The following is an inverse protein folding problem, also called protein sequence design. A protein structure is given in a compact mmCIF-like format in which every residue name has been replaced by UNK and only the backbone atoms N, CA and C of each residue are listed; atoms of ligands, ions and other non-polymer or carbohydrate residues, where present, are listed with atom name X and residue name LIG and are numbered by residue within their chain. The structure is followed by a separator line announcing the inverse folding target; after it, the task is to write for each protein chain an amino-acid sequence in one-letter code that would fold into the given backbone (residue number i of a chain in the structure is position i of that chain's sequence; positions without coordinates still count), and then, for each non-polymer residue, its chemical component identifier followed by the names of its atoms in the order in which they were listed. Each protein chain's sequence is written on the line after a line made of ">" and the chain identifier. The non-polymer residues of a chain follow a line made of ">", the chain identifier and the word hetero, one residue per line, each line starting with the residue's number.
data_IF_820072432076
#
_entry.id   IF_820072432076
#
_cell.length_a   1.000
_cell.length_b   1.000
_cell.length_c   1.000
_cell.angle_alpha   90.00
_cell.angle_beta   90.00
_cell.angle_gamma   90.00
#
_symmetry.space_group_name_H-M   'P 1'
#
loop_
_entity.id
_entity.type
_entity.pdbx_description
1 polymer ?
#
# COMPACT_ATOMS: atom_id res chain seq x y z
N UNK A 1 -10.46 21.85 -6.09
CA UNK A 1 -10.70 20.91 -6.94
C UNK A 1 -9.62 20.56 -7.80
N UNK A 2 -9.28 21.72 -9.10
CA UNK A 2 -8.79 20.78 -10.08
C UNK A 2 -7.55 21.21 -9.82
N UNK A 3 -6.79 21.26 -8.86
CA UNK A 3 -5.35 21.48 -8.22
C UNK A 3 -5.18 20.28 -7.38
N UNK A 4 -6.22 19.31 -6.50
CA UNK A 4 -6.21 18.23 -5.74
C UNK A 4 -6.33 17.18 -6.82
N UNK A 5 -6.89 17.49 -8.09
CA UNK A 5 -6.95 16.06 -8.79
C UNK A 5 -5.60 15.91 -10.03
N UNK A 6 -5.29 16.85 -10.22
CA UNK A 6 -4.24 17.05 -10.69
C UNK A 6 -2.75 16.26 -10.36
N UNK A 7 -3.05 16.02 -8.92
CA UNK A 7 -2.06 15.22 -8.29
C UNK A 7 -2.60 14.01 -8.18
N UNK A 8 -1.04 13.19 -8.56
CA UNK A 8 -0.69 11.60 -8.47
C UNK A 8 -0.79 11.57 -7.13
N UNK A 9 -2.07 10.49 -6.56
CA UNK A 9 -1.95 10.20 -5.02
C UNK A 9 -2.07 8.48 -5.24
N UNK A 10 -0.60 8.28 -4.77
CA UNK A 10 -0.55 7.11 -4.68
C UNK A 10 -0.92 5.59 -3.52
N UNK A 11 -1.86 6.41 -2.78
CA UNK A 11 -2.20 5.60 -2.34
C UNK A 11 -3.39 4.81 -2.42
N UNK A 12 -4.26 6.16 -3.47
CA UNK A 12 -5.60 5.63 -4.31
C UNK A 12 -5.57 4.30 -5.28
N UNK A 13 -4.12 3.69 -5.43
CA UNK A 13 -4.11 3.07 -6.25
C UNK A 13 -3.63 1.78 -5.80
N UNK A 14 -3.21 1.47 -4.36
CA UNK A 14 -3.25 0.46 -3.12
C UNK A 14 -4.20 0.33 -2.23
N UNK A 15 -4.80 1.11 -2.05
CA UNK A 15 -5.77 0.71 -1.18
C UNK A 15 -7.54 0.95 -1.95
N UNK A 16 -8.20 0.52 -1.52
CA UNK A 16 -9.95 -0.04 -1.65
C UNK A 16 -10.47 1.79 -1.06
N UNK A 17 -11.38 2.84 -1.63
CA UNK A 17 -11.67 3.62 -1.66
C UNK A 17 -13.53 3.03 -0.51
N UNK A 18 -14.31 3.98 1.04
CA UNK A 18 -15.19 3.06 0.91
C UNK A 18 -15.72 4.50 2.05
N UNK A 19 -17.09 4.70 2.49
CA UNK A 19 -17.63 5.65 2.69
C UNK A 19 -17.73 5.60 3.56
N UNK A 20 -17.50 6.62 4.43
CA UNK A 20 -18.21 6.41 6.48
C UNK A 20 -18.69 7.61 6.24
N UNK A 21 -19.97 7.47 7.12
CA UNK A 21 -20.90 8.30 7.68
C UNK A 21 -21.06 9.42 8.63
N UNK A 22 -20.18 8.98 9.31
CA UNK A 22 -20.21 9.37 11.26
C UNK A 22 -18.20 9.70 11.47
N UNK A 23 -18.08 9.92 12.77
CA UNK A 23 -16.76 9.98 13.02
C UNK A 23 -16.66 9.08 13.96
N UNK A 24 -17.71 7.92 14.43
CA UNK A 24 -17.71 7.36 15.39
C UNK A 24 -16.43 5.64 14.13
N UNK A 25 -15.92 5.13 15.57
CA UNK A 25 -15.06 4.11 15.23
C UNK A 25 -16.23 3.11 14.59
N UNK A 26 -16.09 2.55 13.93
CA UNK A 26 -16.77 1.54 12.64
C UNK A 26 -15.89 0.17 12.39
N UNK A 27 -16.39 -0.98 12.36
CA UNK A 27 -15.96 -2.27 12.40
C UNK A 27 -16.04 -2.78 11.03
N UNK A 28 -15.12 -3.16 9.87
CA UNK A 28 -15.19 -3.45 9.18
C UNK A 28 -14.76 -5.33 8.99
N UNK A 29 -15.83 -5.78 8.82
CA UNK A 29 -15.80 -7.58 8.71
C UNK A 29 -14.82 -7.88 7.76
N UNK A 30 -14.55 -8.62 7.61
CA UNK A 30 -13.85 -9.40 6.30
C UNK A 30 -13.84 -10.97 7.05
N UNK A 31 -14.29 -11.87 5.99
CA UNK A 31 -14.50 -13.26 6.05
C UNK A 31 -13.63 -13.48 5.39
N UNK A 32 -12.98 -14.45 6.15
CA UNK A 32 -11.24 -14.77 5.93
C UNK A 32 -11.50 -16.22 4.77
N UNK A 33 -12.22 -17.07 5.75
CA UNK A 33 -12.58 -18.62 4.78
C UNK A 33 -13.84 -19.35 5.31
N UNK A 34 -14.24 -20.11 4.53
CA UNK A 34 -15.59 -21.19 4.92
C UNK A 34 -15.10 -22.33 5.28
N UNK A 35 -13.55 -22.81 4.88
CA UNK A 35 -13.19 -23.88 5.13
C UNK A 35 -13.31 -24.75 4.45
N UNK A 36 -12.51 -26.10 3.99
CA UNK A 36 -12.50 -26.85 2.40
C UNK A 36 -13.45 -27.81 2.98
N UNK A 37 -14.06 -27.59 1.20
CA UNK A 37 -15.47 -28.81 1.65
C UNK A 37 -14.88 -30.31 1.38
N UNK A 38 -15.31 -30.72 2.58
CA UNK A 38 -15.33 -32.25 3.17
C UNK A 38 -16.23 -33.31 1.95
N UNK A 39 -15.65 -34.24 1.82
CA UNK A 39 -16.58 -35.13 0.96
C UNK A 39 -17.54 -35.43 2.18
N UNK A 40 -18.76 -35.36 1.18
CA UNK A 40 -20.46 -35.90 2.53
C UNK A 40 -20.36 -37.75 1.90
N UNK A 41 -20.07 -38.22 3.79
CA UNK A 41 -19.97 -39.55 3.62
C UNK A 41 -21.02 -40.16 3.04
N UNK A 42 -21.58 -41.54 3.15
CA UNK A 42 -22.29 -42.64 2.75
C UNK A 42 -23.81 -42.27 3.01
N UNK A 43 -23.46 -41.59 4.53
CA UNK A 43 -24.67 -41.78 5.64
C UNK A 43 -25.68 -40.45 5.50
N UNK A 44 -24.59 -39.40 4.84
CA UNK A 44 -25.25 -38.18 4.43
C UNK A 44 -25.23 -36.54 4.91
N UNK A 45 -24.18 -37.27 6.25
CA UNK A 45 -23.81 -36.07 7.31
C UNK A 45 -22.92 -34.95 6.49
N UNK A 46 -23.47 -33.92 6.33
CA UNK A 46 -22.83 -32.67 5.71
C UNK A 46 -22.32 -32.03 7.32
N UNK A 47 -20.64 -31.74 7.38
CA UNK A 47 -20.17 -30.66 8.39
C UNK A 47 -20.71 -29.65 8.10
N UNK A 48 -20.60 -28.83 9.76
CA UNK A 48 -20.51 -27.28 9.34
C UNK A 48 -19.46 -26.74 9.77
N UNK A 49 -19.04 -25.65 8.62
CA UNK A 49 -17.95 -24.67 8.00
C UNK A 49 -18.15 -23.83 9.43
N UNK A 50 -16.83 -23.93 9.63
CA UNK A 50 -16.80 -22.37 10.67
C UNK A 50 -16.42 -21.02 9.78
N UNK A 51 -17.12 -20.03 10.02
CA UNK A 51 -16.84 -18.35 9.55
C UNK A 51 -16.15 -17.95 10.57
N UNK A 52 -14.77 -17.45 9.97
CA UNK A 52 -13.38 -17.08 10.65
C UNK A 52 -14.03 -15.58 10.67
N UNK A 53 -14.40 -14.50 11.28
CA UNK A 53 -14.65 -13.29 11.03
C UNK A 53 -13.35 -12.35 11.72
N UNK A 54 -12.44 -11.69 11.09
CA UNK A 54 -11.68 -10.71 11.27
C UNK A 54 -12.30 -9.14 11.46
N UNK A 55 -11.88 -8.63 12.42
CA UNK A 55 -12.48 -6.77 12.67
C UNK A 55 -11.12 -5.95 12.18
N UNK A 56 -11.60 -4.79 11.64
CA UNK A 56 -10.55 -3.80 11.34
C UNK A 56 -11.50 -2.86 11.84
N UNK A 57 -10.56 -2.02 13.13
CA UNK A 57 -11.61 -0.74 13.16
C UNK A 57 -11.03 0.63 11.80
N UNK A 58 -12.16 1.47 11.58
CA UNK A 58 -11.97 2.35 10.71
C UNK A 58 -12.65 3.83 11.30
N UNK A 59 -12.33 4.96 10.87
CA UNK A 59 -12.34 6.15 12.02
C UNK A 59 -12.28 7.47 10.75
N UNK A 60 -12.93 8.10 10.50
CA UNK A 60 -12.88 9.20 9.71
C UNK A 60 -12.09 10.18 11.02
N UNK A 61 -11.65 11.01 10.14
CA UNK A 61 -10.69 12.05 11.22
C UNK A 61 -10.31 13.34 9.97
N UNK A 62 -10.38 14.55 10.69
CA UNK A 62 -10.71 15.92 9.74
C UNK A 62 -9.56 16.63 9.87
N UNK A 63 -8.88 16.96 9.12
CA UNK A 63 -7.37 18.30 8.67
C UNK A 63 -7.87 18.95 8.16
N UNK A 64 -7.56 19.95 8.89
CA UNK A 64 -8.03 21.57 8.13
C UNK A 64 -7.12 22.65 8.46
N UNK A 65 -6.50 23.49 7.58
CA UNK A 65 -5.26 24.65 8.06
C UNK A 65 -6.52 25.95 7.73
N UNK A 66 -5.90 26.83 8.41
CA UNK A 66 -6.95 28.23 8.60
C UNK A 66 -5.43 29.33 7.73
N UNK A 67 -5.98 30.07 6.74
CA UNK A 67 -5.10 30.88 6.56
C UNK A 67 -6.34 32.77 6.37
N UNK A 68 -5.71 33.43 7.20
CA UNK A 68 -6.28 34.91 7.14
C UNK A 68 -5.43 35.79 6.60
N UNK A 69 -6.32 36.59 5.85
CA UNK A 69 -5.67 37.78 5.02
C UNK A 69 -5.84 38.74 5.76
N UNK A 70 -5.25 39.85 5.93
CA UNK A 70 -5.55 40.76 6.70
C UNK A 70 -5.47 42.47 5.59
N UNK A 71 -6.42 43.36 5.36
CA UNK A 71 -6.93 44.17 4.57
C UNK A 71 -5.51 44.43 3.72
N UNK A 72 -4.75 45.37 4.53
CA UNK A 72 -3.24 45.75 4.14
C UNK A 72 -2.64 44.74 3.42
N UNK A 73 -2.73 43.21 3.55
CA UNK A 73 -1.70 42.71 3.10
C UNK A 73 -2.78 42.73 1.08
N UNK A 74 -4.01 42.41 1.52
CA UNK A 74 -5.09 42.22 0.06
C UNK A 74 -4.38 43.50 -0.77
N UNK A 75 -3.93 44.93 -0.32
CA UNK A 75 -4.37 46.12 -0.72
C UNK A 75 -2.91 46.26 -1.55
N UNK A 76 -1.53 45.51 -1.04
CA UNK A 76 -0.66 45.43 -1.09
C UNK A 76 0.15 44.08 -2.04
N UNK A 77 -0.80 43.55 -2.15
CA UNK A 77 -0.61 42.11 -3.37
C UNK A 77 -0.20 42.46 -4.89
N UNK A 78 0.61 43.24 -4.82
CA UNK A 78 1.16 43.72 -6.24
C UNK A 78 1.28 42.53 -7.25
N UNK A 79 1.51 40.88 -7.11
CA UNK A 79 1.96 40.03 -7.48
C UNK A 79 1.09 38.97 -7.89
N UNK A 80 0.21 39.19 -6.98
CA UNK A 80 -1.67 38.38 -7.22
C UNK A 80 -1.32 37.05 -6.55
N UNK A 81 -0.24 36.90 -5.33
CA UNK A 81 0.49 36.31 -4.82
C UNK A 81 -0.59 35.04 -3.90
N UNK A 82 -1.56 35.40 -3.11
CA UNK A 82 -2.67 35.36 -2.90
C UNK A 82 -3.74 34.38 -3.28
N UNK A 83 -3.80 34.83 -4.40
CA UNK A 83 -4.92 34.10 -5.63
C UNK A 83 -4.24 32.31 -5.84
N UNK A 84 -2.93 32.11 -5.10
CA UNK A 84 -2.15 30.86 -5.77
C UNK A 84 -2.33 30.00 -4.32
N UNK A 85 -2.78 30.78 -3.42
CA UNK A 85 -3.11 29.79 -1.79
C UNK A 85 -3.74 28.64 -2.16
N UNK A 86 -5.28 29.02 -2.45
CA UNK A 86 -6.13 27.63 -2.96
C UNK A 86 -5.26 26.38 -3.45
N UNK A 87 -5.00 26.99 -4.48
CA UNK A 87 -3.95 26.41 -5.63
C UNK A 87 -3.12 25.52 -4.54
N UNK A 88 -2.27 26.08 -4.05
CA UNK A 88 -1.23 25.56 -3.39
C UNK A 88 -2.05 24.62 -1.93
N UNK A 89 -3.35 24.82 -1.39
CA UNK A 89 -3.89 24.13 -0.31
C UNK A 89 -4.58 22.84 -0.82
N UNK A 90 -5.11 22.91 -2.22
CA UNK A 90 -5.23 21.79 -2.88
C UNK A 90 -4.36 21.09 -3.22
N UNK A 91 -3.23 21.31 -3.52
CA UNK A 91 -1.92 20.45 -3.90
C UNK A 91 -1.75 19.58 -2.52
N UNK A 92 -1.54 20.37 -1.10
CA UNK A 92 -1.32 20.19 -0.05
C UNK A 92 -2.07 19.03 0.27
N UNK A 93 -3.52 18.85 0.56
CA UNK A 93 -4.17 18.07 0.49
C UNK A 93 -4.56 16.84 -0.34
N UNK A 94 -3.87 16.78 -1.23
CA UNK A 94 -3.79 15.29 -2.22
C UNK A 94 -2.42 14.80 -1.71
N UNK A 95 -1.38 15.56 -1.36
CA UNK A 95 0.08 15.18 -0.87
C UNK A 95 -0.73 14.52 0.92
N UNK A 96 -0.73 15.03 1.54
CA UNK A 96 -2.28 14.78 2.98
C UNK A 96 -2.22 12.98 2.81
N UNK A 97 -2.94 12.69 1.67
CA UNK A 97 -3.49 11.41 1.37
C UNK A 97 -2.11 10.74 1.95
N UNK A 98 -1.08 10.77 0.56
CA UNK A 98 -0.62 10.06 0.78
C UNK A 98 0.73 9.74 1.86
N UNK A 99 0.91 11.13 2.28
CA UNK A 99 1.80 10.59 3.83
C UNK A 99 1.03 10.33 4.95
N UNK A 100 -0.07 10.49 5.13
CA UNK A 100 -0.88 9.55 5.89
C UNK A 100 -0.75 8.30 5.63
N UNK A 101 -1.00 7.96 4.90
CA UNK A 101 -1.03 6.60 4.48
C UNK A 101 0.83 5.87 4.28
N UNK A 102 1.71 6.42 4.22
CA UNK A 102 2.64 5.76 4.26
C UNK A 102 3.06 5.97 5.48
N UNK A 103 3.26 6.82 6.11
CA UNK A 103 3.22 7.04 7.76
C UNK A 103 2.43 6.00 8.34
N UNK A 104 1.11 5.60 8.19
CA UNK A 104 0.39 4.12 8.72
C UNK A 104 1.36 2.50 8.06
N UNK A 105 1.60 2.84 7.14
CA UNK A 105 2.41 1.77 6.50
C UNK A 105 3.87 1.73 7.39
N UNK A 106 4.56 2.30 7.29
CA UNK A 106 6.06 2.51 8.06
C UNK A 106 5.67 2.36 9.57
N UNK A 107 4.73 2.97 10.27
CA UNK A 107 4.45 2.37 11.52
C UNK A 107 4.26 1.11 11.82
N UNK A 108 4.47 0.06 10.89
CA UNK A 108 3.74 -1.34 10.73
C UNK A 108 3.32 -1.38 12.13
N UNK A 109 1.86 -1.23 11.91
CA UNK A 109 0.87 -1.76 12.94
C UNK A 109 0.13 -2.54 13.23
N UNK A 110 0.16 -3.31 14.45
CA UNK A 110 -0.29 -4.70 14.82
C UNK A 110 -2.23 -4.77 13.82
N UNK A 111 -2.24 -6.08 13.22
CA UNK A 111 -3.56 -6.50 12.36
C UNK A 111 -3.91 -6.92 13.99
N UNK A 112 -5.12 -7.44 13.34
CA UNK A 112 -6.32 -8.08 14.34
C UNK A 112 -5.83 -9.15 14.83
N UNK A 113 -4.84 -10.33 14.75
CA UNK A 113 -4.34 -11.46 15.06
C UNK A 113 -3.06 -10.79 15.81
N UNK A 114 -3.00 -9.36 16.67
CA UNK A 114 -2.14 -8.77 17.43
C UNK A 114 -0.43 -8.16 16.72
N UNK A 115 -0.44 -9.05 15.99
CA UNK A 115 0.67 -9.15 15.37
C UNK A 115 0.82 -8.09 14.32
N UNK A 116 2.25 -7.32 14.21
CA UNK A 116 2.69 -6.56 13.18
C UNK A 116 2.28 -6.83 11.79
N UNK A 117 1.92 -5.74 10.77
CA UNK A 117 1.68 -6.17 9.72
C UNK A 117 2.71 -6.97 8.72
N UNK A 118 4.17 -5.95 8.56
CA UNK A 118 5.38 -6.94 8.21
C UNK A 118 6.16 -7.43 9.32
N UNK A 119 5.94 -9.01 9.39
CA UNK A 119 6.39 -9.74 10.13
C UNK A 119 6.73 -11.13 9.75
N UNK A 120 7.66 -11.65 10.99
CA UNK A 120 8.47 -13.23 10.36
C UNK A 120 7.09 -14.04 10.35
N UNK A 121 6.24 -13.93 11.48
CA UNK A 121 4.86 -14.96 11.55
C UNK A 121 4.34 -14.83 10.24
N UNK A 122 3.60 -13.75 9.63
CA UNK A 122 2.84 -13.22 8.27
C UNK A 122 3.69 -13.76 7.19
N UNK A 123 5.16 -14.74 7.71
CA UNK A 123 6.22 -14.60 6.23
C UNK A 123 6.43 -13.50 5.24
N UNK A 124 6.27 -12.03 5.67
CA UNK A 124 6.07 -11.17 4.55
C UNK A 124 7.41 -10.46 4.91
N UNK A 125 8.06 -10.55 5.83
CA UNK A 125 9.55 -8.97 5.90
C UNK A 125 11.00 -10.05 5.51
N UNK A 126 11.59 -9.95 4.26
CA UNK A 126 12.77 -10.04 4.26
C UNK A 126 13.65 -8.94 4.96
N UNK A 127 14.94 -9.50 5.93
CA UNK A 127 15.04 -8.27 6.56
C UNK A 127 16.75 -9.34 6.85
N UNK A 128 17.59 -8.08 6.90
CA UNK A 128 19.42 -8.87 6.72
C UNK A 128 20.11 -7.67 5.92
N UNK A 129 21.52 -8.02 5.66
CA UNK A 129 22.44 -7.57 4.67
C UNK A 129 22.14 -7.76 3.39
N UNK A 130 21.23 -9.14 3.20
CA UNK A 130 20.48 -9.84 1.73
C UNK A 130 19.36 -8.88 1.40
N UNK A 131 18.96 -8.13 2.13
CA UNK A 131 17.34 -7.55 1.56
C UNK A 131 17.54 -6.16 0.72
N UNK A 132 19.02 -5.56 0.67
CA UNK A 132 18.95 -4.49 -0.41
C UNK A 132 18.23 -4.75 -1.27
N UNK A 133 17.70 -3.75 -2.17
CA UNK A 133 17.05 -4.06 -3.58
C UNK A 133 18.34 -4.73 -4.50
N UNK A 134 18.06 -5.71 -5.10
CA UNK A 134 18.87 -6.45 -5.48
C UNK A 134 17.87 -8.01 -6.75
N UNK A 135 18.17 -7.86 -7.92
CA UNK A 135 17.37 -8.95 -8.39
C UNK A 135 17.34 -10.31 -7.70
N UNK A 136 18.34 -10.74 -6.92
CA UNK A 136 18.35 -11.74 -5.53
C UNK A 136 17.14 -11.31 -4.80
N UNK A 137 17.20 -10.15 -4.07
CA UNK A 137 16.04 -9.67 -2.98
C UNK A 137 14.70 -9.92 -3.79
N UNK A 138 14.67 -9.59 -5.05
CA UNK A 138 13.33 -8.95 -5.48
C UNK A 138 12.83 -10.54 -5.96
N UNK A 139 13.54 -11.22 -6.47
CA UNK A 139 12.98 -12.69 -6.75
C UNK A 139 12.58 -13.76 -5.28
N UNK A 140 13.74 -13.64 -4.09
CA UNK A 140 13.13 -13.74 -2.39
C UNK A 140 11.70 -13.30 -2.46
N UNK A 141 11.89 -11.83 -2.57
CA UNK A 141 10.18 -11.61 -2.28
C UNK A 141 9.44 -12.20 -2.99
N UNK A 142 9.20 -12.15 -4.44
CA UNK A 142 8.12 -12.47 -5.29
C UNK A 142 7.61 -13.66 -4.90
N UNK A 143 8.94 -14.86 -4.11
CA UNK A 143 8.75 -16.40 -3.62
C UNK A 143 7.92 -16.18 -2.65
N UNK A 144 8.15 -15.19 -1.44
CA UNK A 144 7.33 -14.90 -0.44
C UNK A 144 5.68 -14.49 -0.64
N UNK A 145 5.34 -14.12 -1.50
CA UNK A 145 4.42 -13.71 -2.27
C UNK A 145 3.25 -15.10 -2.56
N UNK A 146 4.28 -15.82 -3.20
CA UNK A 146 3.79 -16.92 -4.16
C UNK A 146 3.60 -18.34 -2.57
N UNK A 147 4.54 -18.37 -1.82
CA UNK A 147 4.43 -19.39 -0.56
C UNK A 147 3.18 -18.98 0.23
N UNK A 148 2.53 -17.32 0.04
CA UNK A 148 1.58 -16.95 1.24
C UNK A 148 0.41 -18.75 1.40
N UNK A 149 -0.30 -18.53 1.91
CA UNK A 149 -1.47 -19.83 2.30
C UNK A 149 -2.18 -19.05 3.12
N UNK A 150 -3.53 -19.49 2.99
CA UNK A 150 -4.90 -18.95 3.89
C UNK A 150 -4.85 -19.54 5.61
N UNK A 151 -5.66 -19.45 5.79
CA UNK A 151 -5.92 -20.07 7.20
C UNK A 151 -5.81 -21.90 7.69
N UNK A 152 -6.30 -22.30 6.93
CA UNK A 152 -6.22 -23.67 6.11
C UNK A 152 -4.65 -24.61 5.93
N UNK A 153 -4.11 -23.63 4.99
CA UNK A 153 -2.49 -23.85 5.09
C UNK A 153 -2.17 -24.30 3.25
N UNK A 154 -3.62 -23.89 2.44
CA UNK A 154 -3.56 -23.70 1.16
C UNK A 154 -2.86 -22.56 0.50
N UNK A 155 -2.20 -23.12 -0.80
CA UNK A 155 -1.48 -21.73 -1.41
C UNK A 155 -2.83 -20.82 -1.77
N UNK A 156 -2.23 -19.45 -1.96
CA UNK A 156 -3.20 -18.73 -2.02
C UNK A 156 -2.99 -18.12 -3.46
N UNK A 157 -2.03 -18.37 -4.02
CA UNK A 157 -1.17 -17.96 -5.35
C UNK A 157 -1.46 -16.40 -5.92
N UNK A 158 -1.05 -15.76 -5.03
CA UNK A 158 -1.34 -13.65 -5.22
C UNK A 158 0.56 -13.45 -5.62
N UNK A 159 -0.14 -13.07 -6.87
CA UNK A 159 0.97 -12.03 -7.67
C UNK A 159 1.26 -10.81 -7.49
N UNK A 160 2.42 -9.73 -7.07
CA UNK A 160 2.92 -8.58 -6.95
C UNK A 160 2.38 -7.82 -7.86
N UNK A 161 1.85 -7.17 -8.02
CA UNK A 161 1.76 -6.12 -8.94
C UNK A 161 2.65 -4.66 -9.59
N UNK A 162 2.83 -4.10 -7.84
CA UNK A 162 3.42 -3.24 -7.24
C UNK A 162 4.82 -3.23 -6.84
N UNK A 163 5.64 -2.87 -6.91
CA UNK A 163 7.07 -2.54 -6.44
C UNK A 163 7.10 -0.84 -5.77
N UNK A 164 7.24 -0.86 -4.34
CA UNK A 164 7.29 0.02 -3.70
C UNK A 164 8.64 0.56 -3.34
N UNK A 165 9.47 2.21 -3.74
CA UNK A 165 10.65 2.35 -3.18
C UNK A 165 10.45 3.35 -3.22
N UNK A 166 11.60 3.99 -2.11
CA UNK A 166 12.41 5.09 -2.10
C UNK A 166 12.79 5.88 -3.13
N UNK A 167 12.18 7.33 -3.28
CA UNK A 167 12.62 7.70 -4.61
C UNK A 167 14.08 7.81 -5.26
N UNK A 168 15.05 7.55 -3.85
CA UNK A 168 16.42 7.01 -4.35
C UNK A 168 16.69 6.21 -4.66
N UNK A 169 15.96 5.03 -4.78
CA UNK A 169 15.95 3.44 -5.42
C UNK A 169 14.84 3.44 -6.92
N UNK A 170 14.34 4.42 -7.30
CA UNK A 170 13.58 4.57 -8.12
C UNK A 170 14.54 4.00 -9.48
N UNK A 171 15.69 4.63 -10.10
CA UNK A 171 16.18 4.59 -11.10
C UNK A 171 16.86 2.83 -10.87
N UNK A 172 17.29 2.07 -10.00
CA UNK A 172 17.87 0.80 -9.65
C UNK A 172 16.47 0.16 -9.70
N UNK A 173 15.25 0.26 -9.19
CA UNK A 173 14.08 -0.35 -8.91
C UNK A 173 13.37 -0.43 -10.56
N UNK A 174 13.33 0.88 -12.01
CA UNK A 174 13.15 0.67 -13.26
C UNK A 174 14.01 -0.51 -13.96
N UNK A 175 15.23 -0.66 -13.87
CA UNK A 175 16.37 -1.44 -14.29
C UNK A 175 16.22 -2.58 -14.00
N UNK A 176 15.74 -2.86 -12.80
CA UNK A 176 15.49 -4.43 -12.37
C UNK A 176 14.47 -4.96 -13.07
N UNK A 177 13.07 -3.67 -13.57
CA UNK A 177 11.62 -4.61 -13.72
C UNK A 177 11.46 -4.78 -15.52
N UNK A 178 12.39 -3.34 -15.58
CA UNK A 178 12.02 -2.48 -16.93
C UNK A 178 13.13 -2.48 -17.94
N UNK A 179 14.36 -2.31 -17.18
CA UNK A 179 15.57 -2.45 -17.77
C UNK A 179 15.50 -3.28 -19.31
N UNK A 180 16.18 -2.47 -20.34
CA UNK A 180 16.10 -3.21 -22.07
C UNK A 180 17.66 -3.90 -21.48
N UNK A 181 17.78 -4.65 -22.32
CA UNK A 181 18.36 -6.13 -22.56
C UNK A 181 19.69 -5.17 -22.60
N UNK A 182 20.50 -5.24 -21.82
CA UNK A 182 22.26 -5.14 -21.86
C UNK A 182 22.59 -6.57 -21.82
N UNK A 183 23.11 -6.92 -23.59
CA UNK A 183 23.28 -8.07 -24.11
C UNK A 183 24.99 -7.57 -23.34
N UNK A 184 25.20 -8.13 -21.91
CA UNK A 184 26.00 -8.61 -21.70
C UNK A 184 26.54 -10.12 -21.67
N UNK A 185 27.07 -10.41 -22.29
CA UNK A 185 27.68 -11.43 -22.38
C UNK A 185 27.39 -12.95 -21.15
N UNK A 186 26.62 -13.99 -21.60
CA UNK A 186 26.37 -15.20 -21.01
C UNK A 186 26.35 -15.22 -19.26
N UNK A 187 24.88 -15.79 -19.64
CA UNK A 187 24.11 -16.28 -18.12
C UNK A 187 23.33 -16.09 -17.56
N UNK A 188 22.49 -14.61 -17.44
CA UNK A 188 21.38 -14.08 -17.32
C UNK A 188 20.26 -14.29 -17.49
N UNK A 189 19.76 -15.09 -18.65
CA UNK A 189 17.94 -14.82 -19.10
C UNK A 189 17.14 -14.90 -17.92
N UNK A 190 17.34 -13.90 -16.87
CA UNK A 190 16.25 -14.03 -15.20
C UNK A 190 15.27 -13.08 -16.53
N UNK A 191 13.77 -14.26 -16.26
CA UNK A 191 12.80 -13.43 -16.13
C UNK A 191 12.35 -12.24 -15.59
N UNK A 192 12.58 -11.47 -15.87
CA UNK A 192 12.32 -9.98 -15.36
C UNK A 192 10.95 -10.29 -15.21
N UNK A 193 10.55 -9.77 -13.73
CA UNK A 193 9.05 -9.64 -12.81
C UNK A 193 8.16 -8.56 -13.73
N UNK A 194 7.52 -8.72 -14.27
CA UNK A 194 6.64 -7.48 -15.16
C UNK A 194 5.62 -6.78 -13.61
N UNK A 195 6.30 -5.76 -13.04
CA UNK A 195 6.02 -5.48 -11.62
C UNK A 195 6.20 -3.76 -12.46
N UNK A 196 4.65 -2.70 -11.39
CA UNK A 196 5.14 -1.66 -11.88
C UNK A 196 5.55 -0.67 -10.72
N UNK A 197 6.74 -0.08 -11.20
CA UNK A 197 7.26 0.28 -10.33
C UNK A 197 6.72 1.86 -9.37
N UNK A 198 6.00 1.99 -8.51
CA UNK A 198 5.86 3.18 -7.75
C UNK A 198 6.96 3.64 -6.66
N UNK A 199 7.02 4.79 -7.00
CA UNK A 199 7.84 5.55 -5.73
C UNK A 199 7.44 6.64 -5.35
N UNK A 200 7.65 7.11 -3.92
CA UNK A 200 7.32 7.85 -2.99
C UNK A 200 8.06 8.81 -2.29
N UNK A 201 8.44 9.94 -2.03
CA UNK A 201 8.97 10.96 -1.21
C UNK A 201 8.89 10.23 0.17
N UNK A 202 7.99 10.28 0.87
CA UNK A 202 7.18 9.61 2.21
C UNK A 202 7.72 8.01 2.56
N UNK A 203 8.61 6.99 1.51
CA UNK A 203 9.16 6.00 1.91
C UNK A 203 10.35 6.05 2.41
N UNK A 204 11.25 7.37 2.82
CA UNK A 204 12.15 6.98 3.73
C UNK A 204 12.24 6.55 4.85
N UNK A 205 12.92 5.59 5.61
CA UNK A 205 13.29 5.37 6.30
C UNK A 205 14.68 6.04 7.28
#
# INVERSE_FOLDING_TARGET
>A
LQSYEAQPIIAMKLCSTGDLNDFKENDRFRLTDVGDLLPIAADGEIKDGGLIEESAKNQLDTYGKKFCLTRKMIINDDLGAFMKVPTAMGNRAARLIDQLFFSRLLSNPAQADGKALFSTNHKNLLSGASSALSSDSLKKAIQLFLDQVDADGQPISVEPKYLLVPTALKHLAIELTQGATLIMSGTDNAVRPALNVLSDENLQV
#
